data_IF_709042815548
#
_entry.id   IF_709042815548
#
_cell.length_a   1.000
_cell.length_b   1.000
_cell.length_c   1.000
_cell.angle_alpha   90.00
_cell.angle_beta   90.00
_cell.angle_gamma   90.00
#
_symmetry.space_group_name_H-M   'P 1'
#
loop_
_entity.id
_entity.type
_entity.pdbx_description
1 polymer ?
#
# COMPACT_ATOMS: atom_id res chain seq x y z
N UNK A 1 -51.46 8.62 62.02
CA UNK A 1 -50.86 9.44 60.93
C UNK A 1 -49.73 8.91 60.67
N UNK A 2 -49.46 7.79 59.93
CA UNK A 2 -47.80 7.12 59.77
C UNK A 2 -47.50 7.25 58.63
N UNK A 3 -46.19 8.62 58.59
CA UNK A 3 -45.69 8.29 57.45
C UNK A 3 -44.46 7.84 57.11
N UNK A 4 -45.05 7.03 55.65
CA UNK A 4 -43.81 5.63 55.42
C UNK A 4 -42.69 6.64 54.78
N UNK A 5 -41.41 6.32 54.82
CA UNK A 5 -40.05 6.84 54.04
C UNK A 5 -40.26 5.43 53.20
N UNK A 6 -39.91 6.16 51.37
CA UNK A 6 -39.04 5.29 51.19
C UNK A 6 -37.92 5.38 50.77
N UNK A 7 -36.82 4.63 51.39
CA UNK A 7 -35.47 4.40 51.08
C UNK A 7 -35.56 3.77 49.51
N UNK A 8 -34.51 4.23 48.72
CA UNK A 8 -34.63 3.67 47.21
C UNK A 8 -33.25 2.90 47.09
N UNK A 9 -32.62 1.93 46.84
CA UNK A 9 -31.30 1.17 47.21
C UNK A 9 -30.66 2.04 45.81
N UNK A 10 -29.67 2.49 46.42
CA UNK A 10 -28.40 3.18 45.50
C UNK A 10 -27.55 2.42 44.89
N UNK A 11 -27.50 2.07 43.83
CA UNK A 11 -26.35 0.87 43.13
C UNK A 11 -25.05 1.47 43.15
N UNK A 12 -24.27 1.04 43.65
CA UNK A 12 -22.50 1.00 43.72
C UNK A 12 -22.20 1.97 42.15
N UNK A 13 -21.99 2.98 42.01
CA UNK A 13 -21.34 3.31 40.66
C UNK A 13 -20.16 2.67 39.82
N UNK A 14 -20.41 2.12 38.61
CA UNK A 14 -20.05 1.19 37.70
C UNK A 14 -18.01 1.61 37.80
N UNK A 15 -17.13 0.50 37.98
CA UNK A 15 -15.98 1.27 37.91
C UNK A 15 -15.88 1.41 35.94
N UNK A 16 -15.51 2.20 35.21
CA UNK A 16 -14.95 2.28 33.97
C UNK A 16 -13.79 1.65 33.88
N UNK A 17 -13.85 0.72 33.03
CA UNK A 17 -12.15 -0.08 32.66
C UNK A 17 -11.90 1.04 32.05
N UNK A 18 -10.55 1.44 32.25
CA UNK A 18 -9.93 2.18 31.22
C UNK A 18 -9.03 0.87 30.58
N UNK A 19 -9.90 0.57 29.37
CA UNK A 19 -8.95 0.12 27.90
C UNK A 19 -7.86 1.09 27.40
N UNK A 20 -6.60 1.06 28.53
CA UNK A 20 -5.78 1.84 27.89
C UNK A 20 -4.98 0.58 26.54
N UNK A 21 -6.23 0.69 25.06
CA UNK A 21 -5.64 0.01 24.33
C UNK A 21 -4.73 0.99 22.81
N UNK A 22 -3.76 1.56 23.56
CA UNK A 22 -2.90 2.16 22.26
C UNK A 22 -2.21 1.43 21.90
N UNK A 23 -3.24 0.55 21.20
CA UNK A 23 -2.94 -0.41 19.24
C UNK A 23 -1.71 0.60 19.03
N UNK A 24 -0.36 0.34 18.73
CA UNK A 24 0.80 0.85 17.95
C UNK A 24 0.10 0.87 16.81
N UNK A 25 0.41 2.10 16.31
CA UNK A 25 -0.08 2.17 14.57
C UNK A 25 0.63 0.75 13.87
N UNK A 26 0.19 0.44 13.31
CA UNK A 26 0.90 -0.40 12.20
C UNK A 26 2.26 -0.09 11.64
N UNK A 27 3.29 -0.92 11.43
CA UNK A 27 4.47 -0.22 10.70
C UNK A 27 4.98 -0.94 9.59
N UNK A 28 5.49 -0.36 8.83
CA UNK A 28 5.89 -0.91 7.46
C UNK A 28 7.15 -1.51 7.67
N UNK A 29 7.70 -2.59 8.11
CA UNK A 29 9.30 -3.38 7.86
C UNK A 29 9.60 -3.64 6.79
N UNK A 30 10.96 -2.83 7.35
CA UNK A 30 12.24 -2.85 5.99
C UNK A 30 13.31 -3.58 5.88
N UNK A 31 14.21 -4.23 5.72
CA UNK A 31 14.79 -5.02 5.35
C UNK A 31 15.66 -4.52 4.41
N UNK A 32 17.22 -4.00 4.58
CA UNK A 32 17.98 -3.70 3.57
C UNK A 32 19.00 -5.42 3.24
N UNK A 33 18.63 -5.29 1.75
CA UNK A 33 19.68 -7.08 1.12
C UNK A 33 21.25 -6.64 1.19
N UNK A 34 21.47 -5.33 1.00
CA UNK A 34 22.84 -5.21 0.85
C UNK A 34 23.27 -3.46 1.52
N UNK A 35 24.56 -2.64 1.38
CA UNK A 35 24.57 -1.52 1.60
C UNK A 35 24.13 -0.51 0.80
N UNK A 36 23.88 -0.61 -0.53
CA UNK A 36 23.01 -0.28 -1.37
C UNK A 36 21.59 0.04 -1.37
N UNK A 37 21.08 -1.40 -0.62
CA UNK A 37 19.71 -1.14 -0.14
C UNK A 37 19.17 0.42 0.66
N UNK A 38 18.02 1.62 0.31
CA UNK A 38 17.93 2.54 1.15
C UNK A 38 16.52 1.90 1.34
N UNK A 39 16.22 2.69 2.96
CA UNK A 39 14.89 3.09 3.27
C UNK A 39 13.84 3.23 2.78
N UNK A 40 12.98 3.02 2.63
CA UNK A 40 11.73 4.32 1.41
C UNK A 40 11.35 5.45 2.64
N UNK A 41 11.32 6.54 2.10
CA UNK A 41 11.03 7.70 2.94
C UNK A 41 10.07 8.68 2.10
N UNK A 42 8.81 8.57 2.94
CA UNK A 42 7.61 9.81 2.42
C UNK A 42 8.18 11.45 2.39
N UNK A 43 8.14 12.05 0.95
CA UNK A 43 8.77 13.70 0.74
C UNK A 43 7.86 14.81 2.04
N UNK A 44 6.66 14.17 2.70
CA UNK A 44 6.28 14.83 3.28
C UNK A 44 5.51 14.29 4.55
N UNK A 45 4.92 14.40 5.51
CA UNK A 45 4.08 13.94 6.75
C UNK A 45 2.92 13.10 6.06
N UNK A 46 2.47 13.70 5.31
CA UNK A 46 1.21 13.34 5.14
C UNK A 46 0.99 13.01 3.09
N UNK A 47 2.17 12.33 2.30
CA UNK A 47 2.18 11.70 1.41
C UNK A 47 1.99 9.98 1.56
N UNK A 48 1.06 10.17 0.78
CA UNK A 48 0.84 8.37 0.67
C UNK A 48 1.52 7.33 0.25
N UNK A 49 2.82 7.92 -0.52
CA UNK A 49 3.83 7.02 -1.06
C UNK A 49 5.15 7.32 -0.44
N UNK A 50 5.80 5.95 -0.60
CA UNK A 50 6.82 6.38 0.17
C UNK A 50 7.82 6.24 -1.00
N UNK A 51 9.04 6.90 -1.29
CA UNK A 51 10.12 7.02 -2.20
C UNK A 51 10.84 5.67 -2.14
N UNK A 52 10.70 4.91 -3.25
CA UNK A 52 11.60 3.27 -3.80
C UNK A 52 12.81 4.15 -4.08
N UNK A 53 14.12 3.63 -3.99
CA UNK A 53 15.48 3.84 -4.71
C UNK A 53 15.86 2.89 -5.37
N UNK A 54 16.69 2.70 -6.38
CA UNK A 54 17.83 1.89 -7.28
C UNK A 54 18.44 1.50 -6.07
N UNK A 55 19.10 0.61 -5.85
CA UNK A 55 20.30 0.19 -5.92
C UNK A 55 21.32 -0.03 -6.73
N UNK A 56 21.26 0.13 -8.29
CA UNK A 56 22.65 0.30 -9.31
C UNK A 56 22.00 1.12 -9.89
N UNK A 57 23.13 1.55 -11.11
CA UNK A 57 22.70 1.86 -12.45
C UNK A 57 22.01 1.21 -13.06
N UNK A 58 20.95 1.37 -13.79
CA UNK A 58 20.33 0.55 -14.51
C UNK A 58 19.54 1.74 -15.94
N UNK A 59 19.79 1.13 -17.21
CA UNK A 59 18.87 1.79 -18.66
C UNK A 59 17.87 0.95 -18.48
N UNK A 60 16.67 2.16 -19.00
CA UNK A 60 15.48 1.70 -19.07
C UNK A 60 15.73 1.79 -20.76
N UNK A 61 15.62 0.97 -21.71
CA UNK A 61 15.42 0.75 -23.21
C UNK A 61 14.07 1.50 -23.27
N UNK A 62 14.64 2.74 -24.71
CA UNK A 62 13.43 3.20 -25.55
C UNK A 62 12.61 2.05 -25.57
N UNK A 63 11.08 2.72 -25.56
CA UNK A 63 10.37 1.82 -25.93
C UNK A 63 10.19 0.61 -25.20
N UNK A 64 10.75 0.08 -23.95
CA UNK A 64 11.43 -1.17 -23.52
C UNK A 64 10.57 -0.88 -22.44
N UNK A 65 11.34 -2.06 -21.66
CA UNK A 65 11.49 -2.62 -19.70
C UNK A 65 12.43 -2.39 -19.22
N UNK A 66 12.78 -2.90 -17.93
CA UNK A 66 13.44 -3.24 -17.05
C UNK A 66 13.09 -3.38 -15.58
N UNK A 67 13.37 -4.35 -14.95
CA UNK A 67 13.43 -4.54 -13.57
C UNK A 67 14.72 -3.65 -12.70
N UNK A 68 13.87 -2.98 -11.66
CA UNK A 68 15.04 -2.02 -11.08
C UNK A 68 15.28 -2.77 -9.97
N UNK A 69 16.63 -3.09 -9.59
CA UNK A 69 16.76 -3.61 -7.96
C UNK A 69 17.23 -2.54 -6.98
N UNK A 70 16.46 -2.93 -5.91
CA UNK A 70 15.93 -1.94 -4.90
C UNK A 70 17.02 -2.60 -3.70
N UNK A 71 17.31 -3.68 -3.73
CA UNK A 71 17.96 -4.24 -2.47
C UNK A 71 17.37 -3.78 -0.97
N UNK A 72 16.20 -4.10 -0.74
CA UNK A 72 15.36 -4.34 0.09
C UNK A 72 14.27 -5.25 0.09
N UNK A 73 13.76 -5.55 1.09
CA UNK A 73 12.70 -7.06 1.51
C UNK A 73 11.74 -6.28 2.34
N UNK A 74 10.80 -6.26 2.60
CA UNK A 74 9.61 -5.49 3.65
C UNK A 74 8.60 -6.48 3.64
N UNK A 75 7.70 -6.06 5.06
CA UNK A 75 6.61 -6.86 5.08
C UNK A 75 5.61 -5.76 5.33
N UNK A 76 4.27 -5.73 4.69
CA UNK A 76 3.53 -5.35 4.95
C UNK A 76 2.69 -5.23 6.01
N UNK A 77 2.12 -4.07 6.64
CA UNK A 77 1.28 -4.18 8.22
C UNK A 77 0.41 -5.22 7.82
N UNK A 78 -0.74 -5.89 8.72
CA UNK A 78 -1.71 -7.36 8.37
C UNK A 78 -2.83 -5.73 7.71
N UNK A 79 -3.33 -6.82 7.05
CA UNK A 79 -4.74 -6.22 5.97
C UNK A 79 -4.22 -4.94 4.94
N UNK A 80 -3.30 -5.23 4.82
CA UNK A 80 -2.84 -4.08 3.89
C UNK A 80 -2.12 -4.93 2.95
N UNK A 81 -1.77 -4.43 1.79
CA UNK A 81 -0.65 -4.80 0.76
C UNK A 81 0.12 -3.60 0.05
N UNK A 82 1.43 -3.92 -0.31
CA UNK A 82 2.43 -2.12 -0.65
C UNK A 82 2.25 -2.96 -2.46
N UNK A 83 1.59 -1.55 -2.94
CA UNK A 83 1.60 -1.24 -4.36
C UNK A 83 2.81 -0.47 -4.77
N UNK A 84 3.43 -0.92 -5.32
CA UNK A 84 4.85 0.15 -6.76
C UNK A 84 3.60 0.84 -7.68
N UNK A 85 3.79 2.50 -7.66
CA UNK A 85 3.24 3.20 -8.37
C UNK A 85 4.03 4.47 -8.72
N UNK A 86 3.68 4.58 -10.34
CA UNK A 86 4.83 5.79 -10.75
C UNK A 86 5.08 6.76 -9.85
N UNK A 87 6.23 7.14 -10.66
CA UNK A 87 5.99 9.09 -10.05
C UNK A 87 5.82 10.04 -10.88
N UNK A 88 4.87 10.94 -10.25
CA UNK A 88 4.32 11.78 -11.29
C UNK A 88 5.50 12.77 -11.97
N UNK A 89 6.79 12.99 -11.27
CA UNK A 89 7.25 13.78 -11.95
C UNK A 89 8.11 12.89 -13.33
N UNK A 90 8.29 11.26 -13.34
CA UNK A 90 9.23 10.48 -13.80
C UNK A 90 7.79 10.69 -15.20
N UNK A 91 6.59 10.33 -14.92
CA UNK A 91 5.65 9.70 -15.90
C UNK A 91 5.70 11.03 -16.70
N UNK A 92 5.08 12.08 -16.45
CA UNK A 92 5.01 13.41 -17.16
C UNK A 92 6.36 13.87 -17.62
N UNK A 93 7.02 13.54 -17.66
CA UNK A 93 8.30 14.25 -17.91
C UNK A 93 9.27 13.20 -18.75
N UNK A 94 9.62 12.01 -18.40
CA UNK A 94 10.51 11.10 -18.81
C UNK A 94 9.33 9.99 -19.71
N UNK A 95 8.10 9.86 -19.24
CA UNK A 95 7.33 8.76 -19.73
C UNK A 95 7.41 7.44 -19.04
N UNK A 96 7.85 7.63 -18.16
CA UNK A 96 8.25 5.93 -17.25
C UNK A 96 7.39 5.97 -16.51
N UNK A 97 6.81 4.69 -16.54
CA UNK A 97 5.73 4.00 -16.05
C UNK A 97 6.02 2.74 -15.20
N UNK A 98 4.98 2.33 -14.18
CA UNK A 98 5.46 0.97 -13.41
C UNK A 98 4.19 -0.07 -13.97
N UNK A 99 4.97 -1.16 -13.87
CA UNK A 99 4.02 -2.75 -14.47
C UNK A 99 4.28 -3.28 -13.31
N UNK A 100 3.21 -4.49 -12.73
CA UNK A 100 3.02 -5.12 -12.01
C UNK A 100 2.72 -4.46 -10.92
N UNK A 101 3.55 -4.46 -10.00
CA UNK A 101 3.67 -3.47 -8.43
C UNK A 101 2.82 -4.25 -7.37
N UNK A 102 2.23 -5.21 -7.44
CA UNK A 102 1.40 -5.81 -6.39
C UNK A 102 2.67 -6.78 -5.47
N UNK A 103 2.59 -6.02 -3.86
CA UNK A 103 3.63 -6.57 -3.28
C UNK A 103 2.56 -7.34 -2.48
N UNK A 104 2.22 -8.23 -2.16
CA UNK A 104 1.50 -9.29 -0.82
C UNK A 104 1.90 -8.92 0.51
N UNK A 105 1.30 -9.10 1.25
CA UNK A 105 1.67 -9.40 3.25
C UNK A 105 2.89 -10.04 3.12
N UNK A 106 3.05 -11.27 3.14
CA UNK A 106 3.75 -12.52 3.00
C UNK A 106 4.68 -12.41 2.20
N UNK A 107 4.74 -11.79 0.93
CA UNK A 107 6.32 -11.77 -0.15
C UNK A 107 7.47 -10.79 1.25
N UNK A 108 8.42 -11.87 0.76
CA UNK A 108 9.56 -11.66 1.73
C UNK A 108 10.82 -11.68 1.12
N UNK A 109 11.08 -11.89 -0.87
CA UNK A 109 11.68 -11.27 -1.24
C UNK A 109 12.40 -10.18 -1.53
N UNK A 110 13.41 -9.83 -2.35
CA UNK A 110 13.17 -8.96 -3.21
C UNK A 110 12.54 -7.87 -3.99
N UNK A 111 12.10 -6.47 -3.09
CA UNK A 111 11.37 -5.45 -4.00
C UNK A 111 12.11 -5.15 -5.13
N UNK A 112 11.62 -5.63 -6.31
CA UNK A 112 11.96 -5.13 -7.24
C UNK A 112 10.87 -3.90 -8.25
N UNK A 113 11.45 -3.12 -8.95
CA UNK A 113 10.47 -2.22 -9.42
C UNK A 113 10.66 -2.25 -11.34
N UNK A 114 9.54 -2.79 -11.88
CA UNK A 114 9.09 -3.24 -13.49
C UNK A 114 8.65 -1.68 -13.80
N UNK A 115 10.26 -1.07 -14.44
CA UNK A 115 9.94 0.27 -15.19
C UNK A 115 9.49 -0.33 -16.57
N UNK A 116 8.54 0.48 -17.50
CA UNK A 116 8.25 0.40 -18.64
C UNK A 116 8.50 2.00 -18.81
N UNK A 117 9.73 2.49 -20.59
CA UNK A 117 10.17 3.65 -20.99
C UNK A 117 8.75 3.60 -22.29
N UNK A 118 8.03 4.72 -22.21
CA UNK A 118 7.39 4.90 -23.47
C UNK A 118 8.09 5.87 -24.46
N UNK A 119 8.94 6.78 -24.28
CA UNK A 119 9.51 7.27 -24.91
C UNK A 119 10.67 7.02 -26.20
N UNK A 120 11.19 7.58 -27.22
CA UNK A 120 11.81 6.91 -27.95
C UNK A 120 13.44 6.92 -27.68
N UNK A 121 13.38 7.57 -26.72
CA UNK A 121 15.10 7.48 -26.37
C UNK A 121 15.21 6.75 -24.80
N UNK A 122 16.63 6.29 -24.61
CA UNK A 122 16.61 5.23 -23.34
C UNK A 122 16.57 6.27 -21.94
N UNK A 123 16.85 5.77 -21.08
CA UNK A 123 16.39 6.42 -19.47
C UNK A 123 17.05 6.01 -18.77
N UNK A 124 18.37 6.80 -18.27
CA UNK A 124 19.66 5.95 -17.61
C UNK A 124 18.77 6.47 -16.14
N UNK A 125 18.91 5.25 -15.14
CA UNK A 125 18.17 5.51 -13.73
C UNK A 125 19.95 4.94 -12.91
N UNK A 126 20.21 6.14 -12.30
CA UNK A 126 21.09 6.07 -11.23
C UNK A 126 21.48 4.73 -9.82
N UNK A 127 22.39 4.52 -9.05
CA UNK A 127 21.79 4.44 -7.83
C UNK A 127 22.10 5.57 -7.08
N UNK A 128 20.38 5.35 -6.08
CA UNK A 128 20.00 6.12 -5.36
C UNK A 128 19.10 6.93 -6.41
N UNK A 129 18.86 7.02 -7.34
CA UNK A 129 17.39 7.53 -7.69
C UNK A 129 16.10 6.88 -7.34
N UNK A 130 15.29 8.07 -7.25
CA UNK A 130 13.83 7.76 -6.83
C UNK A 130 12.95 7.36 -7.84
N UNK A 131 12.83 5.80 -8.18
CA UNK A 131 11.95 5.10 -9.48
C UNK A 131 10.94 4.85 -9.50
N UNK A 132 10.61 4.99 -8.01
CA UNK A 132 8.66 4.54 -8.01
C UNK A 132 8.08 5.12 -6.73
N UNK A 133 6.94 5.02 -6.25
CA UNK A 133 6.97 5.14 -4.96
C UNK A 133 5.71 4.00 -4.66
N UNK A 134 6.16 3.69 -2.83
CA UNK A 134 5.31 2.31 -2.73
C UNK A 134 4.48 2.91 -1.84
N UNK A 135 2.46 2.25 -2.37
CA UNK A 135 1.59 2.99 -1.42
C UNK A 135 1.21 1.85 -0.66
N UNK A 136 0.93 1.92 0.95
CA UNK A 136 0.29 0.52 1.60
C UNK A 136 -1.34 1.17 1.25
N UNK A 137 -1.96 -0.10 0.53
CA UNK A 137 -3.44 -0.15 0.84
C UNK A 137 -4.20 -1.01 1.15
N UNK A 138 -5.11 -0.87 2.42
CA UNK A 138 -5.77 -1.24 2.67
C UNK A 138 -6.47 -2.48 1.82
N UNK A 139 -6.65 -4.05 2.13
CA UNK A 139 -7.46 -4.73 1.59
C UNK A 139 -8.57 -5.90 2.01
N UNK A 140 -9.36 -6.54 1.59
CA UNK A 140 -10.03 -7.62 2.32
C UNK A 140 -9.65 -9.12 1.41
N UNK A 141 -9.34 -9.87 1.93
CA UNK A 141 -9.11 -11.32 1.61
C UNK A 141 -9.97 -12.48 2.27
N UNK A 142 -10.75 -12.50 1.85
CA UNK A 142 -11.69 -13.23 2.07
C UNK A 142 -11.83 -14.50 1.82
N UNK A 143 -12.46 -15.71 2.34
CA UNK A 143 -12.39 -16.70 1.49
C UNK A 143 -13.20 -16.63 0.13
N UNK A 144 -12.73 -17.41 -0.91
CA UNK A 144 -13.72 -17.14 -2.20
C UNK A 144 -14.87 -18.76 -2.10
N UNK A 145 -15.95 -18.44 -2.27
CA UNK A 145 -17.19 -19.32 -2.20
C UNK A 145 -18.00 -19.58 -3.93
N UNK A 146 -17.99 -20.59 -4.30
CA UNK A 146 -18.46 -20.79 -5.84
C UNK A 146 -20.24 -20.43 -5.20
N UNK A 147 -20.49 -19.90 -6.04
CA UNK A 147 -22.26 -19.73 -5.98
C UNK A 147 -22.62 -20.19 -7.61
N UNK A 148 -24.13 -20.53 -7.65
CA UNK A 148 -24.79 -20.96 -8.65
C UNK A 148 -24.96 -19.77 -9.33
N UNK A 149 -25.76 -18.91 -8.55
CA UNK A 149 -26.56 -17.28 -8.85
C UNK A 149 -25.82 -16.08 -7.69
N UNK A 150 -25.64 -15.12 -8.40
CA UNK A 150 -25.70 -14.06 -7.88
C UNK A 150 -26.75 -13.00 -8.09
N UNK A 151 -26.90 -12.70 -6.45
CA UNK A 151 -28.34 -11.73 -6.30
C UNK A 151 -28.27 -10.15 -7.10
N UNK A 152 -29.38 -10.16 -8.09
CA UNK A 152 -29.31 -9.12 -8.64
C UNK A 152 -29.43 -7.76 -8.26
N UNK A 153 -28.17 -7.06 -9.51
CA UNK A 153 -28.06 -6.15 -8.73
C UNK A 153 -28.63 -4.77 -9.90
N UNK A 154 -28.80 -3.34 -9.37
CA UNK A 154 -29.60 -2.34 -10.43
C UNK A 154 -28.18 -2.24 -11.59
N UNK A 155 -27.20 -2.32 -11.37
CA UNK A 155 -26.11 -2.45 -12.75
C UNK A 155 -26.49 -4.08 -14.10
N UNK A 156 -26.67 -4.65 -12.94
CA UNK A 156 -26.88 -6.02 -13.87
C UNK A 156 -25.49 -6.56 -14.62
N UNK A 157 -25.73 -6.38 -15.95
CA UNK A 157 -23.94 -7.10 -16.95
C UNK A 157 -23.73 -5.75 -17.31
N UNK A 158 -24.27 -4.73 -17.25
CA UNK A 158 -23.82 -3.57 -18.11
C UNK A 158 -22.34 -2.88 -17.59
N UNK A 159 -21.91 -3.12 -18.68
CA UNK A 159 -20.44 -2.81 -18.72
C UNK A 159 -19.67 -2.12 -19.93
N UNK A 160 -18.31 -1.94 -19.87
CA UNK A 160 -17.60 -1.21 -21.35
C UNK A 160 -18.42 0.09 -21.99
N UNK A 161 -19.26 0.90 -21.15
CA UNK A 161 -19.40 1.69 -22.11
C UNK A 161 -21.08 1.64 -22.01
N UNK A 162 -21.73 0.47 -22.10
CA UNK A 162 -23.40 0.52 -22.01
C UNK A 162 -24.61 1.65 -20.98
N UNK A 163 -23.42 2.69 -20.80
CA UNK A 163 -24.50 3.71 -19.83
C UNK A 163 -23.76 5.16 -20.83
N UNK A 164 -23.44 4.98 -22.29
CA UNK A 164 -23.48 5.93 -22.89
C UNK A 164 -24.44 7.01 -23.51
#
# INVERSE_FOLDING_TARGET
>A
MTSASNDAPTSPPAKRVKTDDTMAEPKLLVKRLSDKGRVPTRGSAFAAGYDIYAAKDTTVPARGKVLVDTDISIACPAGTYGRIAPRSGLASKNFIDTGAGVIDADYRGQVKVLLFNHAETDYEVREGDRVAQLVLERIYTPEVEEVQELEESVRGAGGFGSTG
#
